data_IF_238316841513
#
_entry.id   IF_238316841513
#
_cell.length_a   1.000
_cell.length_b   1.000
_cell.length_c   1.000
_cell.angle_alpha   90.00
_cell.angle_beta   90.00
_cell.angle_gamma   90.00
#
_symmetry.space_group_name_H-M   'P 1'
#
loop_
_entity.id
_entity.type
_entity.pdbx_description
1 polymer ?
#
# COMPACT_ATOMS: atom_id res chain seq x y z
N UNK A 1 5.50 -15.49 -18.13
CA UNK A 1 6.25 -15.45 -16.46
C UNK A 1 7.77 -14.30 -16.58
N UNK A 2 8.47 -14.65 -17.72
CA UNK A 2 9.52 -13.62 -17.76
C UNK A 2 10.56 -14.59 -16.93
N UNK A 3 10.52 -15.74 -16.25
CA UNK A 3 11.55 -16.33 -15.55
C UNK A 3 12.10 -17.41 -15.94
N UNK A 4 13.50 -17.23 -16.02
CA UNK A 4 14.60 -17.75 -16.42
C UNK A 4 14.49 -19.27 -16.40
N UNK A 5 13.99 -20.04 -14.51
CA UNK A 5 13.84 -21.21 -14.46
C UNK A 5 12.46 -21.08 -13.57
N UNK A 6 12.05 -22.60 -13.65
CA UNK A 6 10.95 -23.14 -13.01
C UNK A 6 11.40 -22.92 -11.40
N UNK A 7 12.24 -23.40 -10.82
CA UNK A 7 12.47 -23.31 -9.48
C UNK A 7 12.34 -21.94 -8.85
N UNK A 8 13.01 -21.03 -9.71
CA UNK A 8 12.89 -19.60 -8.66
C UNK A 8 11.20 -19.02 -9.08
N UNK A 9 10.55 -19.35 -10.53
CA UNK A 9 8.96 -19.36 -9.93
C UNK A 9 8.33 -19.42 -9.13
N UNK A 10 8.24 -21.16 -9.14
CA UNK A 10 7.87 -21.40 -7.85
C UNK A 10 8.05 -21.25 -6.45
N UNK A 11 9.20 -20.57 -6.63
CA UNK A 11 9.51 -20.30 -5.03
C UNK A 11 8.95 -18.94 -4.63
N UNK A 12 8.61 -17.90 -5.80
CA UNK A 12 8.41 -16.92 -5.38
C UNK A 12 6.67 -16.82 -5.54
N UNK A 13 6.43 -17.54 -6.53
CA UNK A 13 5.20 -17.99 -6.32
C UNK A 13 4.43 -18.69 -4.70
N UNK A 14 5.45 -19.46 -4.12
CA UNK A 14 5.13 -20.29 -2.95
C UNK A 14 4.83 -19.07 -1.90
N UNK A 15 6.13 -17.71 -2.29
CA UNK A 15 6.39 -17.02 -0.70
C UNK A 15 5.32 -15.96 -1.13
N UNK A 16 4.39 -15.60 -2.23
CA UNK A 16 3.48 -15.08 -2.40
C UNK A 16 2.18 -15.37 -1.90
N UNK A 17 1.59 -16.92 -2.02
CA UNK A 17 0.73 -17.54 -1.95
C UNK A 17 0.62 -17.69 -0.11
N UNK A 18 2.19 -18.11 0.33
CA UNK A 18 2.42 -17.94 1.81
C UNK A 18 1.52 -16.54 2.87
N UNK A 19 2.39 -15.62 1.56
CA UNK A 19 2.34 -14.27 2.43
C UNK A 19 0.97 -14.31 2.46
N UNK A 20 0.25 -14.30 1.24
CA UNK A 20 -1.38 -14.25 1.04
C UNK A 20 -2.52 -15.05 1.58
N UNK A 21 -1.67 -16.73 2.02
CA UNK A 21 -2.87 -17.08 3.34
C UNK A 21 -2.28 -16.76 5.00
N UNK A 22 -1.45 -15.85 5.07
CA UNK A 22 -1.07 -15.62 6.30
C UNK A 22 -1.69 -14.76 6.74
N UNK A 23 -1.78 -13.99 5.98
CA UNK A 23 -2.14 -11.94 6.23
C UNK A 23 -3.84 -11.94 5.78
N UNK A 24 -4.11 -12.87 4.58
CA UNK A 24 -5.70 -12.65 4.11
C UNK A 24 -5.52 -11.31 3.51
N UNK A 25 -6.40 -10.84 2.52
CA UNK A 25 -6.56 -9.91 2.13
C UNK A 25 -6.44 -8.64 3.10
N UNK A 26 -6.33 -7.09 3.18
CA UNK A 26 -6.70 -6.20 3.84
C UNK A 26 -7.68 -6.23 4.71
N UNK A 27 -8.86 -6.36 3.71
CA UNK A 27 -10.18 -6.73 3.78
C UNK A 27 -10.60 -7.93 4.87
N UNK A 28 -9.93 -9.14 5.43
CA UNK A 28 -9.68 -10.00 6.02
C UNK A 28 -9.05 -9.73 6.96
N UNK A 29 -8.45 -8.85 7.05
CA UNK A 29 -7.16 -8.90 8.32
C UNK A 29 -8.32 -8.49 9.22
N UNK A 30 -7.51 -8.99 10.91
CA UNK A 30 -8.57 -8.36 12.03
C UNK A 30 -8.30 -6.71 12.17
N UNK A 31 -9.03 -5.80 12.74
CA UNK A 31 -9.61 -4.61 12.80
C UNK A 31 -8.10 -4.15 13.93
N UNK A 32 -7.48 -4.70 14.82
CA UNK A 32 -6.43 -4.41 15.44
C UNK A 32 -5.16 -4.90 14.96
N UNK A 33 -4.83 -5.82 13.86
CA UNK A 33 -3.88 -6.26 13.24
C UNK A 33 -2.97 -4.75 13.22
N UNK A 34 -1.82 -5.16 13.98
CA UNK A 34 -0.72 -3.85 13.41
C UNK A 34 0.04 -4.65 12.30
N UNK A 35 0.18 -3.49 10.99
CA UNK A 35 0.97 -3.99 9.69
C UNK A 35 1.61 -2.73 9.48
N UNK A 36 2.38 -3.16 8.35
CA UNK A 36 3.00 -1.60 8.01
C UNK A 36 3.19 -2.33 6.36
N UNK A 37 2.92 -1.12 5.81
CA UNK A 37 3.53 -1.15 4.34
C UNK A 37 3.55 0.21 3.35
N UNK A 38 3.20 0.21 2.42
CA UNK A 38 3.70 1.15 1.01
C UNK A 38 2.01 1.39 0.90
N UNK A 39 1.13 2.49 0.92
CA UNK A 39 0.41 3.01 -0.06
C UNK A 39 0.73 3.56 -1.55
N UNK A 40 0.71 3.84 -2.48
CA UNK A 40 0.50 3.97 -3.37
C UNK A 40 -0.80 4.59 -4.14
N UNK A 41 -0.52 5.69 -4.44
CA UNK A 41 -1.80 6.49 -5.12
C UNK A 41 -1.72 7.00 -6.13
N UNK A 42 -2.21 6.93 -7.11
CA UNK A 42 -2.61 7.37 -8.61
C UNK A 42 -3.38 8.40 -8.57
N UNK A 43 -3.35 9.49 -9.15
CA UNK A 43 -4.23 10.70 -9.62
C UNK A 43 -3.88 11.61 -10.09
N UNK A 44 -4.70 13.00 -10.50
CA UNK A 44 -4.68 13.80 -11.13
C UNK A 44 -4.00 14.92 -10.59
N UNK A 45 -3.32 16.00 -11.37
CA UNK A 45 -2.90 17.06 -11.03
C UNK A 45 -3.76 17.98 -10.55
N UNK A 46 -3.60 18.18 -9.29
CA UNK A 46 -4.81 19.59 -8.77
C UNK A 46 -5.35 19.41 -7.03
N UNK A 47 -5.28 17.67 -6.91
CA UNK A 47 -5.78 17.52 -5.32
C UNK A 47 -4.78 17.25 -4.42
N UNK A 48 -3.49 17.83 -4.89
CA UNK A 48 -2.43 17.61 -3.48
C UNK A 48 -2.37 17.70 -2.07
N UNK A 49 -3.59 19.23 -2.06
CA UNK A 49 -4.06 19.33 -0.97
C UNK A 49 -4.89 18.31 -0.41
N UNK A 50 -5.83 18.09 -0.83
CA UNK A 50 -6.90 16.92 -0.25
C UNK A 50 -5.97 15.63 0.62
N UNK A 51 -5.12 15.35 -0.54
CA UNK A 51 -3.97 14.11 -0.02
C UNK A 51 -3.06 14.55 1.17
N UNK A 52 -3.02 15.97 1.18
CA UNK A 52 -2.22 16.45 2.86
C UNK A 52 -3.06 16.00 4.02
N UNK A 53 -4.52 16.33 4.05
CA UNK A 53 -5.67 16.09 5.26
C UNK A 53 -5.26 14.77 5.30
N UNK A 54 -5.30 13.74 4.71
CA UNK A 54 -5.39 12.29 4.91
C UNK A 54 -3.90 11.65 5.28
N UNK A 55 -3.09 12.42 5.12
CA UNK A 55 -1.84 12.33 6.17
C UNK A 55 -1.80 13.04 7.35
N UNK A 56 -2.77 13.55 7.97
CA UNK A 56 -2.50 14.07 9.20
C UNK A 56 -3.79 13.11 10.12
N UNK A 57 -4.28 12.67 9.21
CA UNK A 57 -4.98 11.59 10.20
C UNK A 57 -4.58 11.30 10.76
N UNK A 58 -4.77 10.60 12.20
CA UNK A 58 -4.42 9.71 13.61
C UNK A 58 -4.92 8.34 13.16
N UNK A 59 -5.58 7.80 12.03
CA UNK A 59 -5.89 6.30 11.38
C UNK A 59 -4.43 5.62 11.18
N UNK A 60 -3.47 6.41 10.76
CA UNK A 60 -2.33 5.91 10.26
C UNK A 60 -1.14 6.36 10.47
N UNK A 61 0.36 5.63 11.05
CA UNK A 61 1.55 6.65 10.89
C UNK A 61 2.38 6.44 9.92
N UNK A 62 2.12 7.95 9.47
CA UNK A 62 3.22 7.85 8.29
C UNK A 62 4.35 8.24 8.41
N UNK A 63 5.67 7.22 8.25
CA UNK A 63 6.60 7.29 8.70
C UNK A 63 8.02 8.32 7.05
N UNK A 64 7.43 8.01 5.66
CA UNK A 64 8.10 8.51 4.68
C UNK A 64 6.97 8.74 3.93
N UNK A 65 7.15 9.92 2.59
CA UNK A 65 5.89 9.94 1.51
C UNK A 65 6.91 10.66 0.29
N UNK A 66 7.02 10.18 -0.77
CA UNK A 66 7.71 10.31 -2.07
C UNK A 66 6.17 10.62 -3.19
N UNK A 67 6.71 11.64 -3.96
CA UNK A 67 5.42 12.00 -4.99
C UNK A 67 6.71 12.36 -6.21
N UNK A 68 5.86 11.76 -7.04
CA UNK A 68 6.59 11.70 -8.43
C UNK A 68 5.06 12.14 -10.00
N UNK A 69 5.54 12.91 -11.29
CA UNK A 69 4.60 12.96 -11.80
C UNK A 69 5.36 12.39 -13.21
N UNK A 70 4.67 11.07 -13.72
CA UNK A 70 4.57 10.43 -14.91
C UNK A 70 4.18 11.13 -16.28
N UNK A 71 5.64 11.42 -16.77
CA UNK A 71 5.40 12.72 -17.82
C UNK A 71 4.44 12.15 -19.11
N UNK A 72 3.92 11.01 -19.63
CA UNK A 72 3.47 10.39 -20.87
C UNK A 72 2.03 10.82 -19.99
N UNK A 73 1.60 9.83 -18.57
CA UNK A 73 0.45 9.76 -18.67
C UNK A 73 -0.36 11.14 -17.89
N UNK A 74 0.54 11.87 -17.50
CA UNK A 74 0.30 13.09 -16.65
C UNK A 74 -0.38 12.89 -15.29
N UNK A 75 0.30 11.66 -14.83
CA UNK A 75 -0.73 11.56 -13.61
C UNK A 75 0.51 11.45 -12.46
N UNK A 76 0.17 12.14 -11.52
CA UNK A 76 0.93 12.02 -10.01
C UNK A 76 1.04 10.70 -8.91
N UNK A 77 1.93 10.73 -9.05
CA UNK A 77 1.76 9.03 -7.92
C UNK A 77 2.46 9.53 -6.63
N UNK A 78 2.23 9.07 -5.77
CA UNK A 78 2.41 9.07 -4.39
C UNK A 78 2.73 8.00 -3.35
N UNK A 79 3.78 7.70 -2.99
CA UNK A 79 4.17 6.51 -2.82
C UNK A 79 4.29 6.90 -1.13
N UNK A 80 3.84 6.15 -0.12
CA UNK A 80 3.35 6.81 1.34
C UNK A 80 3.90 5.45 2.13
N UNK A 81 4.90 5.49 2.75
CA UNK A 81 5.00 3.74 3.79
C UNK A 81 4.57 4.59 4.99
N UNK A 82 3.84 3.78 5.55
CA UNK A 82 3.29 3.79 6.83
C UNK A 82 2.71 2.80 7.60
N UNK A 83 2.66 2.74 9.04
CA UNK A 83 2.00 1.79 9.88
C UNK A 83 1.14 2.08 10.79
N UNK A 84 0.41 1.18 11.84
CA UNK A 84 -1.26 1.15 11.99
C UNK A 84 -1.83 -0.10 12.33
N UNK A 85 -3.07 -0.14 12.64
CA UNK A 85 -3.90 -1.34 12.76
C UNK A 85 -4.59 -1.16 11.10
N UNK A 86 -4.87 -2.29 10.94
CA UNK A 86 -5.91 -2.95 9.54
C UNK A 86 -6.99 -1.84 9.51
N UNK A 87 -7.68 -1.35 10.01
CA UNK A 87 -8.94 -0.86 9.78
C UNK A 87 -8.75 0.57 9.65
N UNK A 88 -7.72 1.22 9.92
CA UNK A 88 -7.02 2.48 9.47
C UNK A 88 -6.79 2.55 8.34
N UNK A 89 -5.85 1.26 7.41
CA UNK A 89 -5.53 1.52 6.22
C UNK A 89 -6.73 1.18 5.55
N UNK A 90 -7.91 0.58 5.80
CA UNK A 90 -9.37 0.25 5.00
C UNK A 90 -10.15 1.77 5.16
N UNK A 91 -9.83 2.45 6.37
CA UNK A 91 -11.02 4.12 6.05
C UNK A 91 -9.97 4.35 5.48
N UNK A 92 -8.31 4.35 5.41
CA UNK A 92 -7.71 5.22 4.47
C UNK A 92 -7.77 5.29 3.04
N UNK A 93 -7.97 4.02 2.20
CA UNK A 93 -7.85 3.68 1.15
C UNK A 93 -9.84 4.08 0.85
N UNK A 94 -10.47 3.74 1.72
CA UNK A 94 -11.95 4.33 1.19
C UNK A 94 -12.00 5.62 0.70
N UNK A 95 -11.01 6.62 1.83
CA UNK A 95 -11.04 8.04 1.69
C UNK A 95 -10.63 8.13 0.36
N UNK A 96 -9.32 7.64 -0.35
CA UNK A 96 -9.18 7.92 -0.94
C UNK A 96 -9.66 7.31 -2.44
N UNK A 97 -10.42 6.18 -2.07
CA UNK A 97 -11.34 5.76 -2.93
C UNK A 97 -12.30 7.14 -3.71
N UNK A 98 -13.02 7.69 -2.76
CA UNK A 98 -14.16 8.34 -2.55
C UNK A 98 -13.80 9.88 -2.94
N UNK A 99 -12.37 10.08 -3.00
CA UNK A 99 -11.36 11.39 -3.22
C UNK A 99 -11.69 11.63 -5.01
N UNK A 100 -12.46 12.74 -5.62
CA UNK A 100 -12.48 12.96 -6.91
C UNK A 100 -11.16 12.81 -7.27
N UNK A 101 -10.77 12.45 -8.62
CA UNK A 101 -9.46 12.96 -9.17
C UNK A 101 -8.33 11.38 -8.74
N UNK A 102 -8.61 10.86 -7.56
CA UNK A 102 -7.75 9.82 -7.40
C UNK A 102 -8.28 8.63 -8.53
N UNK A 103 -7.01 8.00 -9.18
CA UNK A 103 -7.74 6.98 -10.53
C UNK A 103 -7.36 5.52 -9.54
N UNK A 104 -6.50 5.65 -8.78
CA UNK A 104 -5.56 4.22 -8.00
C UNK A 104 -5.64 4.06 -6.93
N UNK A 105 -6.00 3.57 -6.09
CA UNK A 105 -5.04 3.21 -5.04
C UNK A 105 -4.45 1.61 -4.76
N UNK A 106 -3.58 1.16 -4.27
CA UNK A 106 -2.74 0.18 -3.86
C UNK A 106 -2.18 0.26 -2.27
N UNK A 107 -2.70 -0.80 -1.57
CA UNK A 107 -1.92 -1.26 -0.63
C UNK A 107 -1.16 -2.14 -0.63
N UNK A 108 0.56 -2.16 -0.68
CA UNK A 108 1.47 -3.44 -0.72
C UNK A 108 1.85 -3.28 1.23
N UNK A 109 1.23 -4.86 1.39
CA UNK A 109 1.75 -4.73 2.57
C UNK A 109 3.47 -5.27 2.63
N UNK A 110 4.50 -4.60 4.04
CA UNK A 110 5.55 -5.34 4.14
C UNK A 110 5.18 -7.42 4.67
N UNK A 111 6.72 -7.87 4.06
CA UNK A 111 6.80 -8.74 4.35
C UNK A 111 6.22 -9.18 5.90
N UNK A 112 5.44 -10.27 6.30
CA UNK A 112 5.77 -11.24 7.52
C UNK A 112 7.43 -11.43 8.07
N UNK A 113 7.83 -11.11 8.97
CA UNK A 113 9.35 -11.48 9.56
C UNK A 113 8.91 -11.94 11.14
N UNK A 114 9.02 -13.15 11.34
CA UNK A 114 9.73 -13.89 12.89
C UNK A 114 11.05 -13.58 13.21
N UNK A 115 11.51 -12.95 12.08
CA UNK A 115 13.41 -12.79 12.32
C UNK A 115 13.72 -11.99 11.41
N UNK A 116 14.92 -11.10 11.83
CA UNK A 116 15.23 -9.86 10.70
C UNK A 116 16.53 -9.48 11.33
N UNK A 117 17.01 -8.55 10.41
CA UNK A 117 18.23 -8.05 11.14
C UNK A 117 18.06 -6.70 11.80
N UNK A 118 17.06 -6.41 12.85
CA UNK A 118 16.77 -5.95 13.65
C UNK A 118 16.18 -6.51 15.01
#
# INVERSE_FOLDING_TARGET
SGYKNRSRFMRDAVFHFADYKQRGELSEMQDDELIEGHLIVYYQHGIEHKLLDIRHTDEIEVATYNHSCLKQSHTCVDVIQASGVAKGFRSVIEMFQDTVSVDKIVFVTAPMRDEGCC
#
